data_IF_164427060153
#
_entry.id   IF_164427060153
#
_cell.length_a   1.000
_cell.length_b   1.000
_cell.length_c   1.000
_cell.angle_alpha   90.00
_cell.angle_beta   90.00
_cell.angle_gamma   90.00
#
_symmetry.space_group_name_H-M   'P 1'
#
loop_
_entity.id
_entity.type
_entity.pdbx_description
1 polymer ?
#
# COMPACT_ATOMS: atom_id res chain seq x y z
N UNK A 1 7.40 -24.27 1.11
CA UNK A 1 8.98 -25.17 1.25
C UNK A 1 10.03 -23.88 1.23
N UNK A 2 9.33 -22.41 1.26
CA UNK A 2 10.79 -21.37 0.79
C UNK A 2 10.75 -20.74 2.26
N UNK A 3 10.15 -20.90 3.16
CA UNK A 3 10.56 -20.07 4.18
C UNK A 3 11.79 -20.58 4.93
N UNK A 4 12.34 -22.19 4.31
CA UNK A 4 13.53 -22.79 5.56
C UNK A 4 14.92 -22.40 4.24
N UNK A 5 14.72 -21.68 3.46
CA UNK A 5 15.94 -21.05 2.21
C UNK A 5 16.07 -19.86 2.87
N UNK A 6 15.13 -18.84 3.09
CA UNK A 6 15.08 -17.37 3.25
C UNK A 6 16.00 -17.74 4.98
N UNK A 7 15.61 -18.48 5.56
CA UNK A 7 16.15 -18.19 7.02
C UNK A 7 17.49 -18.72 7.24
N UNK A 8 18.07 -19.85 6.19
CA UNK A 8 19.11 -20.23 6.06
C UNK A 8 20.07 -19.34 5.75
N UNK A 9 19.16 -18.48 4.68
CA UNK A 9 20.52 -17.29 3.90
C UNK A 9 20.81 -16.30 5.10
N UNK A 10 19.81 -15.72 5.78
CA UNK A 10 19.66 -14.65 6.75
C UNK A 10 20.98 -15.14 8.07
N UNK A 11 21.04 -16.35 8.10
CA UNK A 11 21.50 -16.69 9.66
C UNK A 11 23.25 -17.05 9.02
N UNK A 12 23.30 -17.29 7.37
CA UNK A 12 24.78 -17.26 6.69
C UNK A 12 25.20 -16.44 6.70
N UNK A 13 24.71 -14.70 6.40
CA UNK A 13 25.16 -13.51 6.35
C UNK A 13 25.12 -13.15 8.40
N UNK A 14 24.59 -13.30 8.83
CA UNK A 14 25.32 -12.85 10.15
C UNK A 14 26.01 -13.36 10.68
N UNK A 15 26.18 -14.75 10.47
CA UNK A 15 27.74 -15.47 10.74
C UNK A 15 28.67 -15.13 9.94
N UNK A 16 28.36 -14.96 8.80
CA UNK A 16 29.65 -14.07 7.63
C UNK A 16 29.99 -12.58 8.35
N UNK A 17 29.11 -12.09 8.94
CA UNK A 17 29.43 -10.22 9.75
C UNK A 17 30.44 -10.79 11.16
N UNK A 18 29.66 -11.55 11.47
CA UNK A 18 30.61 -11.71 12.93
C UNK A 18 31.74 -12.36 12.69
N UNK A 19 32.43 -13.21 11.68
CA UNK A 19 33.20 -13.81 11.62
C UNK A 19 34.35 -12.20 11.00
N UNK A 20 33.76 -11.87 9.78
CA UNK A 20 34.52 -10.59 9.55
C UNK A 20 35.08 -9.40 10.63
N UNK A 21 34.54 -9.20 11.68
CA UNK A 21 34.47 -8.41 12.94
C UNK A 21 35.18 -8.87 13.57
N UNK A 22 35.35 -10.76 13.98
CA UNK A 22 36.49 -11.28 14.40
C UNK A 22 37.61 -10.84 14.11
N UNK A 23 37.59 -11.15 12.29
CA UNK A 23 38.56 -11.49 11.35
C UNK A 23 39.40 -9.72 11.86
N UNK A 24 38.97 -8.91 11.97
CA UNK A 24 39.56 -7.31 11.70
C UNK A 24 39.64 -7.14 13.35
N UNK A 25 39.27 -7.57 14.43
CA UNK A 25 39.99 -7.25 15.57
C UNK A 25 40.77 -8.67 16.27
N UNK A 26 41.02 -9.75 15.39
CA UNK A 26 41.98 -10.76 15.97
C UNK A 26 43.64 -10.05 15.47
N UNK A 27 44.36 -10.48 16.65
CA UNK A 27 45.99 -10.15 16.28
C UNK A 27 46.86 -11.59 16.74
N UNK A 28 46.41 -12.78 16.90
CA UNK A 28 46.99 -13.64 16.48
C UNK A 28 46.69 -14.13 14.75
N UNK A 29 47.71 -14.52 14.55
CA UNK A 29 48.10 -14.81 12.67
C UNK A 29 47.26 -16.20 12.12
N UNK A 30 47.31 -16.97 13.34
CA UNK A 30 47.05 -18.41 12.82
C UNK A 30 45.43 -18.91 13.16
N UNK A 31 44.97 -18.12 13.59
CA UNK A 31 43.68 -17.69 14.13
C UNK A 31 43.18 -16.56 12.75
N UNK A 32 43.59 -15.71 12.81
CA UNK A 32 43.61 -14.83 11.45
C UNK A 32 43.18 -15.60 9.83
N UNK A 33 44.32 -16.73 9.74
CA UNK A 33 44.32 -17.41 8.78
C UNK A 33 43.26 -18.36 8.63
N UNK A 34 42.80 -19.11 9.69
CA UNK A 34 41.21 -19.57 9.66
C UNK A 34 40.32 -18.72 9.27
N UNK A 35 40.34 -17.77 10.18
CA UNK A 35 38.83 -17.13 9.84
C UNK A 35 38.70 -16.86 8.82
N UNK A 36 39.91 -16.55 7.73
CA UNK A 36 39.98 -15.91 6.22
C UNK A 36 39.52 -17.65 5.30
N UNK A 37 39.94 -18.31 6.17
CA UNK A 37 39.32 -19.58 5.22
C UNK A 37 38.05 -19.88 5.53
N UNK A 38 37.39 -19.51 6.80
CA UNK A 38 36.42 -19.91 7.06
C UNK A 38 35.25 -19.05 6.31
N UNK A 39 35.28 -17.66 6.35
CA UNK A 39 35.13 -16.66 5.53
C UNK A 39 34.87 -17.07 3.66
N UNK A 40 36.04 -17.11 3.47
CA UNK A 40 35.50 -18.17 1.83
C UNK A 40 35.04 -18.86 1.87
N UNK A 41 34.45 -20.03 2.80
CA UNK A 41 33.83 -21.01 2.63
C UNK A 41 32.03 -20.20 3.03
N UNK A 42 32.10 -19.74 3.69
CA UNK A 42 30.39 -18.99 3.73
C UNK A 42 30.24 -17.93 2.70
N UNK A 43 30.78 -17.46 2.33
CA UNK A 43 31.10 -16.29 0.39
C UNK A 43 30.33 -17.42 -0.39
N UNK A 44 31.05 -18.79 -0.23
CA UNK A 44 30.69 -19.76 -1.00
C UNK A 44 29.39 -20.58 -1.30
N UNK A 45 28.78 -20.79 -0.06
CA UNK A 45 27.86 -21.29 0.61
C UNK A 45 26.31 -20.48 -0.17
N UNK A 46 27.15 -19.03 0.57
CA UNK A 46 25.61 -17.97 0.18
C UNK A 46 25.63 -17.60 -1.61
N UNK A 47 26.52 -17.97 -2.18
CA UNK A 47 26.73 -17.68 -3.72
C UNK A 47 26.11 -18.69 -4.32
N UNK A 48 26.23 -19.85 -3.77
CA UNK A 48 25.60 -21.00 -3.93
C UNK A 48 24.26 -21.30 -3.99
N UNK A 49 23.49 -20.85 -2.59
CA UNK A 49 22.10 -20.99 -2.45
C UNK A 49 21.88 -19.78 -3.17
N UNK A 50 21.97 -18.91 -3.37
CA UNK A 50 21.39 -17.56 -4.36
C UNK A 50 21.76 -18.22 -5.63
N UNK A 51 22.26 -18.69 -6.64
CA UNK A 51 22.39 -19.55 -7.59
C UNK A 51 21.56 -20.74 -7.38
N UNK A 52 21.10 -21.39 -7.25
CA UNK A 52 20.51 -22.02 -6.65
C UNK A 52 18.57 -21.35 -6.60
N UNK A 53 18.75 -20.57 -5.74
CA UNK A 53 17.57 -19.60 -6.43
C UNK A 53 17.54 -19.46 -7.29
N UNK A 54 18.38 -18.38 -7.72
CA UNK A 54 18.29 -17.75 -8.82
C UNK A 54 18.06 -18.74 -10.24
N UNK A 55 18.74 -20.55 -10.40
CA UNK A 55 18.54 -21.17 -11.17
C UNK A 55 16.85 -21.38 -10.97
N UNK A 56 16.03 -21.58 -9.52
CA UNK A 56 14.92 -21.48 -9.54
C UNK A 56 14.16 -20.60 -10.24
N UNK A 57 14.23 -19.45 -10.22
CA UNK A 57 13.66 -18.56 -10.77
C UNK A 57 13.93 -18.39 -12.94
N UNK A 58 14.93 -19.06 -12.95
CA UNK A 58 14.95 -18.64 -14.71
C UNK A 58 14.40 -20.42 -15.38
N UNK A 59 14.48 -21.46 -14.37
CA UNK A 59 13.20 -22.47 -14.98
C UNK A 59 11.74 -22.28 -14.78
N UNK A 60 11.48 -21.51 -13.93
CA UNK A 60 10.35 -20.77 -13.95
C UNK A 60 10.20 -19.15 -14.48
N UNK A 61 11.01 -19.73 -15.97
CA UNK A 61 9.90 -18.94 -16.76
C UNK A 61 8.38 -18.72 -16.86
N UNK A 62 7.83 -18.16 -15.75
CA UNK A 62 6.32 -17.83 -15.86
C UNK A 62 6.40 -17.35 -17.02
N UNK A 63 5.62 -17.70 -17.85
CA UNK A 63 4.96 -16.54 -19.08
C UNK A 63 4.51 -15.87 -18.04
N UNK A 64 4.58 -14.65 -18.69
CA UNK A 64 3.65 -13.32 -18.11
C UNK A 64 2.41 -14.04 -17.74
N UNK A 65 1.90 -13.32 -16.80
CA UNK A 65 0.23 -14.17 -16.60
C UNK A 65 -0.55 -13.47 -17.75
N UNK A 66 -1.16 -14.22 -18.49
CA UNK A 66 -2.31 -13.66 -19.69
C UNK A 66 -2.75 -12.84 -19.25
N UNK A 67 -3.06 -11.69 -19.41
CA UNK A 67 -3.29 -10.44 -19.48
C UNK A 67 -4.89 -10.79 -19.04
N UNK A 68 -5.43 -11.59 -19.66
CA UNK A 68 -6.78 -12.24 -19.25
C UNK A 68 -6.82 -12.76 -18.10
N UNK A 69 -5.96 -13.66 -17.57
CA UNK A 69 -5.89 -13.99 -16.18
C UNK A 69 -5.65 -13.06 -15.25
N UNK A 70 -4.82 -12.03 -15.51
CA UNK A 70 -4.42 -10.86 -14.08
C UNK A 70 -5.74 -10.09 -14.42
N UNK A 71 -6.52 -9.84 -15.58
CA UNK A 71 -8.17 -9.25 -15.35
C UNK A 71 -9.15 -9.89 -14.96
N UNK A 72 -9.12 -11.23 -14.90
CA UNK A 72 -9.86 -12.31 -14.38
C UNK A 72 -9.31 -12.13 -12.82
N UNK A 73 -8.84 -12.37 -12.29
CA UNK A 73 -8.56 -12.63 -11.01
C UNK A 73 -8.24 -11.35 -10.32
N UNK A 74 -7.92 -9.91 -11.22
CA UNK A 74 -8.13 -8.16 -10.70
C UNK A 74 -10.52 -8.42 -10.15
N UNK A 75 -10.93 -9.39 -10.90
CA UNK A 75 -12.38 -9.11 -11.19
C UNK A 75 -12.78 -10.17 -9.35
N UNK A 76 -12.16 -11.29 -9.46
CA UNK A 76 -12.60 -12.20 -8.56
C UNK A 76 -12.45 -11.64 -7.42
N UNK A 77 -12.69 -12.12 -6.37
CA UNK A 77 -12.88 -11.75 -4.84
C UNK A 77 -12.93 -10.36 -4.66
N UNK A 78 -12.71 -9.19 -5.43
CA UNK A 78 -12.99 -8.26 -5.05
C UNK A 78 -14.20 -7.17 -5.79
N UNK A 79 -15.26 -7.68 -6.55
CA UNK A 79 -16.01 -7.10 -6.93
C UNK A 79 -17.21 -6.01 -6.07
N UNK A 80 -17.28 -6.67 -5.03
CA UNK A 80 -18.07 -6.08 -4.08
C UNK A 80 -17.19 -4.92 -3.60
N UNK A 81 -16.16 -4.73 -3.41
CA UNK A 81 -15.32 -3.76 -2.57
C UNK A 81 -15.11 -3.00 -3.74
N UNK A 82 -15.23 -3.53 -5.18
CA UNK A 82 -15.07 -2.57 -6.36
C UNK A 82 -16.29 -1.64 -6.58
N UNK A 83 -17.60 -1.98 -6.49
CA UNK A 83 -18.69 -1.34 -6.93
C UNK A 83 -19.00 -0.64 -5.65
N UNK A 84 -18.66 -0.88 -4.65
CA UNK A 84 -18.73 0.18 -3.12
C UNK A 84 -18.11 1.31 -3.56
N UNK A 85 -16.34 0.84 -3.95
CA UNK A 85 -15.70 1.95 -4.06
C UNK A 85 -15.61 2.80 -4.97
N UNK A 86 -16.40 2.42 -6.56
CA UNK A 86 -17.01 3.29 -7.31
C UNK A 86 -18.31 4.05 -7.51
N UNK A 87 -19.27 3.18 -6.12
CA UNK A 87 -20.51 4.32 -6.07
C UNK A 87 -20.25 4.80 -4.77
N UNK A 88 -19.06 5.00 -3.82
CA UNK A 88 -19.17 6.02 -2.68
C UNK A 88 -18.03 7.36 -3.57
N UNK A 89 -17.37 6.78 -4.78
CA UNK A 89 -16.40 7.83 -5.66
C UNK A 89 -17.12 8.61 -6.32
N UNK A 90 -18.87 8.23 -6.66
CA UNK A 90 -19.33 9.39 -6.93
C UNK A 90 -20.47 10.05 -6.41
N UNK A 91 -20.53 9.52 -5.49
CA UNK A 91 -21.17 10.47 -3.58
C UNK A 91 -20.40 11.47 -3.52
N UNK A 92 -18.89 11.01 -3.38
CA UNK A 92 -17.95 12.13 -2.53
C UNK A 92 -17.37 12.80 -3.42
N UNK A 93 -17.52 12.81 -4.51
CA UNK A 93 -17.27 13.97 -5.93
C UNK A 93 -15.62 13.13 -6.53
N UNK A 94 -15.35 11.95 -6.35
CA UNK A 94 -13.96 11.23 -6.35
C UNK A 94 -12.83 11.73 -5.35
N UNK A 95 -13.55 12.34 -3.87
CA UNK A 95 -12.65 13.07 -2.44
C UNK A 95 -12.73 11.46 -1.61
N UNK A 96 -12.11 11.07 -1.80
CA UNK A 96 -12.51 9.09 -0.65
C UNK A 96 -11.22 8.78 0.18
N UNK A 97 -11.31 8.98 1.38
CA UNK A 97 -10.88 8.28 2.34
C UNK A 97 -11.68 6.75 2.56
N UNK A 98 -10.28 5.78 2.60
CA UNK A 98 -10.71 4.58 2.59
C UNK A 98 -9.94 3.73 3.85
N UNK A 99 -10.45 2.56 4.73
CA UNK A 99 -9.93 2.30 5.80
C UNK A 99 -9.87 0.71 4.75
N UNK A 100 -8.82 0.03 4.86
CA UNK A 100 -8.76 -1.36 4.24
C UNK A 100 -8.29 -2.11 5.48
N UNK A 101 -8.88 -3.09 5.85
CA UNK A 101 -8.46 -3.85 7.37
C UNK A 101 -8.23 -5.26 6.80
N UNK A 102 -6.75 -5.43 6.85
CA UNK A 102 -6.47 -6.88 5.99
C UNK A 102 -5.12 -7.17 7.27
N UNK A 103 -4.80 -8.54 6.66
CA UNK A 103 -3.66 -9.48 7.19
C UNK A 103 -2.61 -8.56 6.71
N UNK A 104 -1.03 -8.43 7.01
CA UNK A 104 0.12 -7.89 6.68
C UNK A 104 0.70 -8.77 5.44
N UNK A 105 -0.08 -10.38 5.34
CA UNK A 105 0.78 -11.16 4.43
C UNK A 105 -0.26 -11.18 2.86
N UNK A 106 -1.41 -10.10 3.06
CA UNK A 106 -1.75 -10.23 1.78
C UNK A 106 -1.92 -9.89 0.47
N UNK A 107 -1.68 -11.21 -0.70
CA UNK A 107 -1.53 -10.44 -1.68
C UNK A 107 -2.75 -10.23 -2.44
N UNK A 108 -3.57 -10.52 -1.65
CA UNK A 108 -5.25 -10.00 -2.23
C UNK A 108 -5.31 -8.24 -1.85
N UNK A 109 -4.39 -7.95 -0.69
CA UNK A 109 -4.44 -6.36 -0.60
C UNK A 109 -4.29 -5.71 -1.97
N UNK A 110 -3.10 -6.08 -2.40
CA UNK A 110 -1.79 -5.63 -3.99
C UNK A 110 -2.83 -5.74 -4.90
N UNK A 111 -3.78 -6.87 -4.71
CA UNK A 111 -4.70 -7.45 -6.22
C UNK A 111 -6.07 -6.04 -5.67
N UNK A 112 -6.33 -6.01 -4.79
CA UNK A 112 -7.27 -5.07 -4.46
C UNK A 112 -7.04 -3.53 -4.61
N UNK A 113 -5.59 -3.12 -4.31
CA UNK A 113 -5.62 -1.77 -4.57
C UNK A 113 -4.89 -1.39 -6.00
N UNK A 114 -4.77 -2.71 -6.49
CA UNK A 114 -4.39 -2.78 -8.37
C UNK A 114 -5.57 -2.37 -9.01
N UNK A 115 -6.77 -3.12 -8.72
CA UNK A 115 -8.13 -3.25 -9.12
C UNK A 115 -8.75 -1.53 -9.04
N UNK A 116 -8.37 -1.16 -7.82
CA UNK A 116 -8.98 -0.17 -7.34
C UNK A 116 -8.08 1.32 -8.22
N UNK A 117 -7.17 1.22 -8.19
CA UNK A 117 -6.44 1.89 -9.09
C UNK A 117 -6.79 1.85 -10.64
N UNK A 118 -6.76 0.59 -10.90
CA UNK A 118 -6.90 0.59 -12.38
C UNK A 118 -8.32 1.33 -13.11
N UNK A 119 -9.69 1.05 -11.82
CA UNK A 119 -10.83 1.52 -12.21
C UNK A 119 -10.50 2.95 -12.75
N UNK A 120 -9.70 3.67 -12.25
CA UNK A 120 -9.61 5.10 -12.20
C UNK A 120 -9.29 5.91 -13.83
N UNK A 121 -9.39 4.83 -14.54
CA UNK A 121 -9.00 5.10 -16.18
C UNK A 121 -8.26 5.97 -17.00
N UNK A 122 -7.38 5.72 -16.12
CA UNK A 122 -6.13 7.47 -15.98
C UNK A 122 -4.72 6.88 -16.36
N UNK A 123 -3.70 7.71 -16.91
CA UNK A 123 -2.89 7.25 -16.54
C UNK A 123 -2.16 8.15 -15.99
N UNK A 124 -2.60 9.38 -15.44
CA UNK A 124 -1.87 10.71 -14.79
C UNK A 124 -1.80 10.32 -13.52
N UNK A 125 -2.27 9.07 -12.68
CA UNK A 125 -1.60 8.45 -11.27
C UNK A 125 -0.52 9.18 -10.70
N UNK A 126 -0.67 9.38 -9.54
CA UNK A 126 0.66 9.92 -8.84
C UNK A 126 0.41 9.43 -7.23
N UNK A 127 1.53 8.37 -7.06
CA UNK A 127 0.81 7.51 -5.80
C UNK A 127 2.44 7.93 -5.26
N UNK A 128 1.46 8.34 -3.95
CA UNK A 128 2.39 8.59 -2.12
C UNK A 128 2.85 7.36 -1.19
N UNK A 129 3.40 6.50 -1.23
CA UNK A 129 3.30 5.41 -0.34
C UNK A 129 4.14 5.79 1.26
N UNK A 130 3.34 5.82 2.45
CA UNK A 130 4.18 6.20 3.32
C UNK A 130 3.76 5.01 4.43
N UNK A 131 5.47 4.72 5.15
CA UNK A 131 4.88 3.40 5.98
C UNK A 131 5.47 4.69 7.14
N UNK A 132 4.14 3.79 8.29
CA UNK A 132 4.11 4.95 9.44
C UNK A 132 4.84 3.31 10.59
N UNK A 133 5.68 4.15 10.78
CA UNK A 133 6.51 2.77 11.82
C UNK A 133 6.37 3.92 13.08
N UNK A 134 6.49 3.05 14.19
CA UNK A 134 5.80 3.61 15.53
C UNK A 134 7.25 4.09 16.33
N UNK A 135 8.29 3.91 15.65
CA UNK A 135 9.34 4.27 16.27
C UNK A 135 10.07 5.65 15.62
N UNK A 136 9.63 5.73 14.74
CA UNK A 136 9.83 7.45 13.88
C UNK A 136 8.61 8.47 14.12
N UNK A 137 7.36 7.98 14.12
CA UNK A 137 6.30 8.66 14.72
C UNK A 137 5.86 8.42 15.90
N UNK A 138 6.18 8.19 16.61
CA UNK A 138 5.67 8.09 18.39
C UNK A 138 5.61 9.10 19.16
N UNK A 139 6.81 10.09 18.70
CA UNK A 139 7.06 11.40 19.41
C UNK A 139 6.35 12.82 18.68
N UNK A 140 5.59 12.18 17.65
CA UNK A 140 4.23 12.67 16.92
C UNK A 140 5.20 14.31 15.79
N UNK A 141 5.80 13.88 15.28
CA UNK A 141 6.90 14.74 14.18
C UNK A 141 5.90 14.00 13.24
N UNK A 142 5.39 15.15 12.81
CA UNK A 142 3.98 15.20 11.75
C UNK A 142 5.11 15.69 10.53
N UNK A 143 6.29 16.34 10.93
CA UNK A 143 6.60 16.91 9.95
C UNK A 143 7.69 15.74 8.91
N UNK A 144 7.56 14.59 9.33
CA UNK A 144 7.81 13.67 8.47
C UNK A 144 7.19 12.67 7.87
N UNK A 145 5.71 13.18 8.34
CA UNK A 145 4.57 12.65 7.19
C UNK A 145 4.64 12.88 6.46
N UNK A 146 4.52 14.16 6.63
CA UNK A 146 4.47 15.25 5.60
C UNK A 146 5.85 15.89 4.58
N UNK A 147 7.06 15.57 5.00
CA UNK A 147 7.87 15.39 4.18
C UNK A 147 7.62 14.01 3.16
N UNK A 148 7.55 12.96 3.93
CA UNK A 148 6.80 11.86 3.04
C UNK A 148 5.78 11.77 2.10
N UNK A 149 4.96 12.76 2.72
CA UNK A 149 3.67 12.94 1.38
C UNK A 149 4.43 13.77 0.33
N UNK A 150 4.99 14.60 0.63
CA UNK A 150 6.00 15.81 -0.85
C UNK A 150 6.43 14.88 -1.18
N UNK A 151 7.13 14.35 -0.74
CA UNK A 151 8.55 13.19 -1.09
C UNK A 151 8.06 12.20 -2.07
N UNK A 152 6.80 11.77 -1.79
CA UNK A 152 6.16 10.72 -2.40
C UNK A 152 4.89 11.47 -3.48
N UNK A 153 4.52 12.23 -3.65
CA UNK A 153 3.94 13.37 -4.98
C UNK A 153 4.76 13.66 -5.76
N UNK A 154 6.14 14.12 -5.54
CA UNK A 154 7.01 15.07 -6.27
C UNK A 154 6.67 16.25 -6.00
N UNK A 155 6.37 17.21 -4.73
CA UNK A 155 6.46 18.46 -4.76
C UNK A 155 7.70 19.48 -5.01
N UNK A 156 7.35 20.36 -5.95
CA UNK A 156 8.89 20.99 -5.91
C UNK A 156 8.94 22.38 -4.73
N UNK A 157 9.70 21.98 -4.52
CA UNK A 157 10.43 22.93 -3.50
C UNK A 157 9.90 22.96 -1.84
N UNK A 158 9.80 21.63 -1.26
CA UNK A 158 9.63 21.47 -0.19
C UNK A 158 10.93 21.69 0.56
N UNK A 159 10.39 22.64 1.87
CA UNK A 159 12.28 22.42 2.59
C UNK A 159 11.42 21.97 4.21
N UNK A 160 12.21 22.19 5.26
CA UNK A 160 11.70 21.40 6.50
C UNK A 160 10.77 22.39 7.19
N UNK A 161 11.01 23.70 6.79
CA UNK A 161 10.23 25.05 7.45
C UNK A 161 8.77 24.63 6.29
N UNK A 162 8.35 23.86 5.71
CA UNK A 162 7.10 23.69 4.90
C UNK A 162 5.74 23.93 5.72
N UNK A 163 5.15 24.47 6.07
CA UNK A 163 3.97 24.16 6.76
C UNK A 163 3.02 23.49 6.01
N UNK A 164 1.68 23.05 6.74
CA UNK A 164 1.07 21.75 6.65
C UNK A 164 0.36 22.48 4.90
N UNK A 165 0.07 24.21 5.67
CA UNK A 165 -0.84 24.92 4.31
C UNK A 165 0.07 24.93 2.85
N UNK A 166 1.38 24.83 3.00
CA UNK A 166 1.88 24.94 1.78
C UNK A 166 1.95 23.71 1.14
N UNK A 167 2.06 22.49 1.24
CA UNK A 167 1.73 21.22 0.95
C UNK A 167 0.84 20.95 0.46
N UNK A 168 -0.64 21.49 1.29
CA UNK A 168 -1.94 21.44 1.00
C UNK A 168 -2.20 22.16 -0.43
N UNK A 169 -1.46 23.66 -0.52
CA UNK A 169 -1.66 24.76 -1.61
C UNK A 169 -0.47 23.84 -2.89
N UNK A 170 0.22 22.88 -2.64
CA UNK A 170 0.58 22.14 -3.48
C UNK A 170 0.22 21.39 -4.24
N UNK A 171 -0.16 20.08 -3.54
CA UNK A 171 -0.99 19.58 -3.80
C UNK A 171 -2.41 19.66 -4.85
N UNK A 172 -3.24 20.73 -4.17
CA UNK A 172 -4.16 21.21 -4.50
C UNK A 172 -3.58 22.06 -6.22
N UNK A 173 -2.74 22.73 -6.38
CA UNK A 173 -1.85 22.70 -7.74
C UNK A 173 -1.94 21.50 -8.69
N UNK A 174 -1.24 20.65 -7.80
CA UNK A 174 -0.98 19.35 -8.62
C UNK A 174 -3.00 18.36 -9.73
N UNK A 175 -3.56 18.58 -8.48
CA UNK A 175 -4.78 17.96 -8.81
C UNK A 175 -5.58 18.89 -10.05
N UNK A 176 -5.60 19.90 -9.45
CA UNK A 176 -7.03 21.25 -10.32
C UNK A 176 -5.87 21.57 -11.37
N UNK A 177 -4.44 22.11 -11.49
CA UNK A 177 -4.10 22.75 -12.37
C UNK A 177 -3.05 22.05 -13.55
N UNK A 178 -2.54 20.39 -12.76
CA UNK A 178 -2.08 19.43 -13.63
C UNK A 178 -2.65 18.44 -14.05
N UNK A 179 -4.05 18.08 -13.22
CA UNK A 179 -4.86 17.49 -13.69
C UNK A 179 -4.80 15.74 -13.36
N UNK A 180 -3.86 16.10 -12.00
CA UNK A 180 -3.20 15.00 -11.34
C UNK A 180 -4.37 14.06 -10.59
N UNK A 181 -4.19 12.93 -10.52
CA UNK A 181 -5.14 11.99 -9.53
C UNK A 181 -4.40 11.31 -9.18
N UNK A 182 -4.63 11.90 -7.29
CA UNK A 182 -3.16 11.48 -6.53
C UNK A 182 -3.87 10.24 -5.12
N UNK A 183 -3.12 9.48 -4.81
CA UNK A 183 -3.04 8.57 -4.14
C UNK A 183 -2.33 8.53 -2.60
N UNK A 184 -2.85 8.78 -1.26
CA UNK A 184 -2.32 8.48 -0.57
C UNK A 184 -2.09 7.03 0.12
N UNK A 185 -1.31 6.61 0.44
CA UNK A 185 -1.36 5.18 0.91
C UNK A 185 -0.36 5.17 2.37
N UNK A 186 -1.17 5.07 3.32
CA UNK A 186 -0.80 5.04 4.52
C UNK A 186 -0.66 3.67 5.22
N UNK A 187 0.72 2.85 5.16
CA UNK A 187 1.08 1.44 6.20
C UNK A 187 0.99 1.43 7.35
N UNK A 188 0.80 0.72 8.36
CA UNK A 188 1.36 1.20 9.72
C UNK A 188 0.30 1.73 10.65
N UNK A 189 -0.70 1.83 9.84
CA UNK A 189 -1.41 2.88 11.12
C UNK A 189 -1.83 2.08 11.81
N UNK A 190 -2.46 0.84 12.02
CA UNK A 190 -2.29 -0.35 13.13
C UNK A 190 -1.46 -0.08 14.41
N UNK A 191 -0.21 0.64 13.97
CA UNK A 191 1.01 0.30 15.56
C UNK A 191 0.82 1.70 15.86
N UNK A 192 0.11 2.67 15.18
CA UNK A 192 -0.13 4.48 15.59
C UNK A 192 -0.43 4.60 16.74
N UNK A 193 -0.75 5.49 17.31
CA UNK A 193 -0.98 6.26 18.51
C UNK A 193 -2.54 7.29 17.97
N UNK A 194 -3.37 7.47 18.75
CA UNK A 194 -4.27 8.48 18.47
C UNK A 194 -4.29 9.50 18.04
N UNK A 195 -2.81 10.24 18.10
CA UNK A 195 -2.89 12.14 18.33
C UNK A 195 -1.87 11.64 16.75
N UNK A 196 -1.37 10.89 16.35
CA UNK A 196 -0.56 10.64 14.88
C UNK A 196 -1.66 10.69 13.79
N UNK A 197 -2.80 9.99 14.53
CA UNK A 197 -4.14 9.86 13.12
C UNK A 197 -4.82 10.75 13.15
N UNK A 198 -5.09 11.41 14.21
CA UNK A 198 -5.72 12.69 14.54
C UNK A 198 -4.99 13.96 13.39
N UNK A 199 -3.45 14.41 13.82
CA UNK A 199 -2.92 14.82 12.58
C UNK A 199 -2.80 14.43 11.36
N UNK A 200 -2.78 13.58 10.93
CA UNK A 200 -3.07 13.29 9.48
C UNK A 200 -4.53 13.56 9.01
N UNK A 201 -5.78 13.29 10.08
CA UNK A 201 -7.11 13.96 9.77
C UNK A 201 -7.44 14.46 9.73
N UNK A 202 -7.38 15.76 11.00
CA UNK A 202 -7.98 16.89 11.46
C UNK A 202 -6.83 18.22 10.78
N UNK A 203 -5.57 18.07 10.82
CA UNK A 203 -5.04 18.85 10.58
C UNK A 203 -4.44 18.58 8.43
N UNK A 204 -4.20 18.20 8.33
CA UNK A 204 -4.35 17.74 6.74
C UNK A 204 -5.13 17.22 6.04
N UNK A 205 -5.96 16.02 6.25
CA UNK A 205 -6.77 15.31 4.82
C UNK A 205 -7.94 16.44 4.93
N UNK A 206 -8.67 16.94 5.93
CA UNK A 206 -10.04 17.28 6.15
C UNK A 206 -9.70 19.21 5.28
N UNK A 207 -8.77 19.64 5.83
CA UNK A 207 -8.34 21.12 4.94
C UNK A 207 -8.13 20.65 3.91
N UNK A 208 -7.58 19.91 3.32
CA UNK A 208 -7.65 19.49 2.01
C UNK A 208 -8.54 19.21 0.85
N UNK A 209 -9.07 18.07 1.28
CA UNK A 209 -10.23 17.86 1.05
C UNK A 209 -11.30 18.93 0.98
N UNK A 210 -11.63 20.00 1.99
CA UNK A 210 -12.31 21.50 1.86
C UNK A 210 -11.57 21.41 0.76
N UNK A 211 -10.58 22.32 0.76
CA UNK A 211 -9.96 23.02 -0.34
C UNK A 211 -10.68 22.58 -1.82
N UNK A 212 -10.44 21.27 -2.18
CA UNK A 212 -10.47 21.19 -3.36
C UNK A 212 -11.99 20.96 -3.41
N UNK A 213 -13.09 20.21 -2.60
CA UNK A 213 -14.57 20.68 -2.45
C UNK A 213 -15.31 21.76 -3.12
N UNK A 214 -14.03 22.70 -2.47
CA UNK A 214 -15.01 24.41 -2.95
C UNK A 214 -14.72 24.47 -4.62
N UNK A 215 -14.06 23.81 -5.00
CA UNK A 215 -13.71 23.88 -6.76
C UNK A 215 -14.85 22.83 -7.28
N UNK A 216 -16.05 23.31 -7.86
CA UNK A 216 -17.04 22.67 -8.53
C UNK A 216 -17.20 21.37 -9.78
N UNK A 217 -15.50 22.16 -10.20
CA UNK A 217 -14.60 21.50 -11.39
C UNK A 217 -14.02 19.99 -11.55
N UNK A 218 -13.94 19.48 -10.16
CA UNK A 218 -12.94 18.56 -10.01
C UNK A 218 -13.30 17.05 -10.34
N UNK A 219 -12.81 16.85 -11.64
CA UNK A 219 -12.81 15.06 -11.78
C UNK A 219 -11.93 14.13 -11.46
N UNK A 220 -10.92 15.21 -11.09
CA UNK A 220 -9.76 14.21 -10.66
C UNK A 220 -9.63 13.64 -9.34
N UNK A 221 -9.18 12.55 -9.01
CA UNK A 221 -9.40 11.73 -8.20
C UNK A 221 -8.10 12.34 -6.75
N UNK A 222 -8.92 12.27 -5.39
CA UNK A 222 -8.09 12.54 -4.22
C UNK A 222 -8.58 10.91 -3.42
N UNK A 223 -7.46 10.18 -3.46
CA UNK A 223 -7.48 9.19 -2.60
C UNK A 223 -6.53 9.31 -1.40
N UNK A 224 -7.54 8.80 -0.30
CA UNK A 224 -6.62 8.12 1.08
C UNK A 224 -7.21 6.96 1.04
N UNK A 225 -5.91 6.02 1.90
CA UNK A 225 -6.11 4.75 2.03
C UNK A 225 -5.50 4.43 2.97
N UNK A 226 -6.18 4.02 4.30
CA UNK A 226 -5.61 3.40 5.80
C UNK A 226 -5.33 1.74 5.66
N UNK A 227 -3.88 1.65 5.13
CA UNK A 227 -3.75 -0.12 5.27
C UNK A 227 -3.46 -0.37 6.97
N UNK A 228 -5.16 -1.36 7.56
CA UNK A 228 -5.23 -1.13 8.61
C UNK A 228 -5.48 -3.48 9.30
N UNK A 229 -3.53 -3.51 9.80
CA UNK A 229 -3.40 -4.76 9.42
C UNK A 229 -4.03 -5.36 10.92
N UNK A 230 -4.30 -4.67 11.85
CA UNK A 230 -5.11 -5.39 13.08
C UNK A 230 -6.90 -5.43 13.37
N UNK A 231 -7.19 -6.67 13.91
CA UNK A 231 -8.36 -6.83 13.43
C UNK A 231 -9.03 -6.80 15.10
N UNK A 232 -8.62 -6.65 16.40
CA UNK A 232 -8.57 -6.16 17.56
C UNK A 232 -8.70 -4.91 18.11
N UNK A 233 -9.84 -4.51 18.48
CA UNK A 233 -9.98 -2.89 19.22
C UNK A 233 -9.37 -2.53 20.17
N UNK A 234 -8.64 -1.99 20.00
CA UNK A 234 -8.23 -1.21 21.48
C UNK A 234 -7.70 0.19 21.58
N UNK A 235 -7.58 0.26 20.03
CA UNK A 235 -6.66 1.71 19.37
C UNK A 235 -7.26 2.87 19.02
N UNK A 236 -7.33 4.19 18.68
CA UNK A 236 -7.89 5.27 17.82
C UNK A 236 -8.69 4.74 16.65
N UNK A 237 -9.14 3.76 16.71
CA UNK A 237 -10.25 3.09 15.79
C UNK A 237 -11.54 3.60 16.73
N UNK A 238 -11.57 3.41 17.58
CA UNK A 238 -12.87 3.99 18.47
C UNK A 238 -13.04 5.74 18.43
N UNK A 239 -11.96 6.48 18.04
CA UNK A 239 -12.44 7.37 17.92
C UNK A 239 -12.95 7.70 16.54
N UNK A 240 -13.23 7.25 15.53
CA UNK A 240 -13.44 7.41 14.24
C UNK A 240 -14.76 6.68 14.12
N UNK A 241 -15.33 6.76 12.70
CA UNK A 241 -16.97 6.20 12.10
C UNK A 241 -15.95 5.59 11.14
N UNK A 242 -16.41 4.06 10.71
CA UNK A 242 -15.83 3.32 9.86
C UNK A 242 -17.10 3.07 9.01
N UNK A 243 -17.93 3.45 8.34
CA UNK A 243 -19.43 2.68 7.88
C UNK A 243 -18.83 1.47 6.92
N UNK A 244 -19.38 0.49 7.10
CA UNK A 244 -19.50 -1.05 5.83
C UNK A 244 -20.19 -0.26 4.79
N UNK A 245 -20.78 0.55 5.18
CA UNK A 245 -22.37 0.40 3.93
C UNK A 245 -22.07 1.64 2.74
N UNK A 246 -21.63 1.49 1.24
CA UNK A 246 -21.47 2.20 1.03
C UNK A 246 -22.50 3.58 0.70
N UNK A 247 -23.94 3.04 0.62
CA UNK A 247 -24.61 3.96 0.97
C UNK A 247 -24.79 5.74 2.19
N UNK A 248 -23.89 4.62 3.24
CA UNK A 248 -24.00 5.45 4.50
C UNK A 248 -23.76 7.35 4.38
N UNK A 249 -24.87 8.11 4.80
CA UNK A 249 -24.90 9.19 4.39
C UNK A 249 -23.60 10.03 5.22
N UNK A 250 -22.81 9.19 6.03
CA UNK A 250 -21.79 10.17 6.90
C UNK A 250 -20.47 10.18 5.91
N UNK A 251 -20.61 9.13 5.04
CA UNK A 251 -19.47 9.13 3.83
C UNK A 251 -19.25 10.91 3.05
N UNK A 252 -20.13 11.60 3.04
CA UNK A 252 -19.94 12.89 2.64
C UNK A 252 -19.40 13.91 3.51
N UNK A 253 -19.20 13.47 4.97
CA UNK A 253 -18.04 14.05 5.27
C UNK A 253 -16.84 13.72 5.33
N UNK A 254 -15.90 14.66 5.59
CA UNK A 254 -14.05 14.41 5.20
C UNK A 254 -13.84 13.45 6.45
N UNK A 255 -14.83 13.43 7.04
CA UNK A 255 -13.70 12.60 8.89
C UNK A 255 -14.10 11.48 8.48
N UNK A 256 -14.83 10.75 7.46
CA UNK A 256 -15.74 9.33 7.55
C UNK A 256 -15.24 8.75 6.74
N UNK A 257 -14.14 7.40 7.20
CA UNK A 257 -13.53 6.92 5.97
C UNK A 257 -14.22 5.13 5.98
N UNK A 258 -14.42 5.14 4.44
CA UNK A 258 -15.71 3.80 3.73
C UNK A 258 -14.79 2.81 4.73
N UNK A 259 -14.73 1.89 5.27
CA UNK A 259 -14.56 0.57 5.63
C UNK A 259 -14.49 -0.72 4.86
N UNK A 260 -13.38 -0.84 4.07
CA UNK A 260 -12.95 -1.99 3.11
C UNK A 260 -12.70 -3.29 3.48
N UNK A 261 -13.11 -4.59 3.80
CA UNK A 261 -12.82 -5.79 4.35
C UNK A 261 -11.88 -6.46 3.38
N UNK A 262 -10.67 -7.00 3.52
CA UNK A 262 -9.69 -7.92 2.23
C UNK A 262 -10.18 -9.56 2.65
N UNK A 263 -11.13 -9.61 2.05
CA UNK A 263 -11.40 -11.82 1.94
C UNK A 263 -9.90 -12.28 1.50
N UNK A 264 -9.33 -13.13 2.31
CA UNK A 264 -8.51 -14.20 1.79
C UNK A 264 -8.92 -15.04 0.67
N UNK A 265 -10.22 -15.24 0.97
CA UNK A 265 -10.66 -16.42 0.72
C UNK A 265 -11.92 -16.59 -0.23
N UNK A 266 -12.14 -16.50 -1.68
CA UNK A 266 -13.45 -16.75 -2.54
C UNK A 266 -14.47 -17.47 -1.60
N UNK A 267 -15.87 -16.55 -2.26
CA UNK A 267 -16.50 -17.17 -1.46
C UNK A 267 -17.10 -18.25 -2.60
N UNK A 268 -17.72 -19.31 -2.26
CA UNK A 268 -18.35 -20.50 -3.19
C UNK A 268 -19.20 -19.21 -4.38
N UNK A 269 -19.98 -18.53 -3.83
CA UNK A 269 -20.84 -17.52 -4.93
C UNK A 269 -20.03 -16.81 -6.20
N UNK A 270 -18.79 -16.00 -5.45
CA UNK A 270 -17.82 -15.42 -6.36
C UNK A 270 -17.30 -16.65 -7.45
N UNK A 271 -16.82 -17.78 -7.14
CA UNK A 271 -16.47 -18.57 -7.83
C UNK A 271 -17.47 -19.39 -8.55
N UNK A 272 -18.97 -19.02 -8.65
CA UNK A 272 -19.87 -19.96 -9.38
C UNK A 272 -20.00 -18.64 -10.29
N UNK A 273 -20.08 -17.41 -9.85
CA UNK A 273 -20.73 -16.12 -10.87
C UNK A 273 -19.68 -16.10 -11.70
N UNK A 274 -18.16 -16.48 -11.47
CA UNK A 274 -16.98 -16.35 -12.56
C UNK A 274 -17.51 -17.59 -13.52
N UNK A 275 -17.45 -18.66 -12.93
CA UNK A 275 -17.33 -20.36 -14.01
C UNK A 275 -19.26 -19.76 -14.77
N UNK A 276 -19.33 -19.02 -14.17
CA UNK A 276 -21.34 -18.89 -14.85
C UNK A 276 -20.71 -17.94 -15.89
N UNK A 277 -19.78 -16.91 -15.49
CA UNK A 277 -19.55 -15.64 -16.61
C UNK A 277 -18.51 -15.79 -17.17
N UNK A 278 -17.89 -17.19 -17.29
CA UNK A 278 -17.12 -17.23 -18.28
C UNK A 278 -17.38 -17.98 -19.63
N UNK A 279 -19.05 -18.47 -19.41
CA UNK A 279 -19.59 -18.83 -20.90
C UNK A 279 -20.46 -17.30 -21.48
N UNK A 280 -19.06 -17.33 -22.67
CA UNK A 280 -19.07 -15.98 -23.31
C UNK A 280 -20.79 -15.28 -23.78
N UNK A 281 -20.56 -14.29 -23.15
CA UNK A 281 -21.91 -13.21 -23.35
C UNK A 281 -22.86 -12.97 -22.03
N UNK A 282 -22.31 -12.53 -21.33
CA UNK A 282 -22.65 -11.36 -20.60
C UNK A 282 -22.12 -10.81 -19.30
N UNK A 283 -21.96 -9.59 -20.36
CA UNK A 283 -21.82 -7.89 -19.46
C UNK A 283 -23.13 -7.89 -18.81
N UNK A 284 -23.47 -7.58 -17.62
CA UNK A 284 -23.67 -6.86 -16.86
C UNK A 284 -24.71 -6.20 -17.95
N UNK A 285 -26.03 -6.22 -17.66
CA UNK A 285 -26.77 -5.13 -18.15
C UNK A 285 -26.47 -3.55 -17.94
N UNK A 286 -26.36 -2.30 -18.65
CA UNK A 286 -26.01 -0.72 -18.42
C UNK A 286 -24.27 -1.16 -18.43
N UNK A 287 -24.45 -0.63 -20.01
CA UNK A 287 -22.94 0.48 -20.34
C UNK A 287 -23.49 0.03 -22.36
N UNK A 288 -24.69 0.20 -22.50
CA UNK A 288 -24.28 0.43 -24.14
C UNK A 288 -23.71 1.93 -24.30
N UNK A 289 -22.51 2.40 -25.12
CA UNK A 289 -22.77 3.50 -25.94
C UNK A 289 -21.41 3.70 -26.66
N UNK A 290 -21.46 3.36 -28.06
CA UNK A 290 -21.70 4.54 -29.11
C UNK A 290 -19.85 5.49 -28.97
#
# INVERSE_FOLDING_TARGET
MLNNSDENLQLLQEKLDDFKREYIITADQGRKFQLKKEIKEIKQQIQELEDSSNSYKRNTKEKLPDKNLENALCKLNHSNQYTSFQHVSNICNNLIGVRIQTSKDSFSLVWLLKSLIKSLETEEVICARLLLDSHTYSNGNFQLILKGIAEGLKLPEYHHNSTVEDIIRKIYYKILQEQQHIILLFYGVDSQNKSVMEKILKDFWIPLITKIKTNKKNNNYLLMFWIDYNKKSANWRESYIFPDDPDDSRLKNAETLLNICVTSKFTQKELKNWLEGQDGRSAPPYLIII
#
